data_IF_199145064862
#
_entry.id   IF_199145064862
#
_cell.length_a   1.000
_cell.length_b   1.000
_cell.length_c   1.000
_cell.angle_alpha   90.00
_cell.angle_beta   90.00
_cell.angle_gamma   90.00
#
_symmetry.space_group_name_H-M   'P 1'
#
loop_
_entity.id
_entity.type
_entity.pdbx_description
1 polymer ?
#
# COMPACT_ATOMS: atom_id res chain seq x y z
N UNK A 1 10.43 -13.67 -4.18
CA UNK A 1 10.52 -13.21 -4.99
C UNK A 1 11.14 -12.23 -5.05
N UNK A 2 11.46 -11.42 -6.03
CA UNK A 2 12.05 -9.53 -5.63
C UNK A 2 11.01 -8.85 -6.15
N UNK A 3 11.51 -7.77 -5.27
CA UNK A 3 10.48 -6.60 -5.03
C UNK A 3 11.08 -5.90 -5.41
N UNK A 4 10.71 -4.15 -5.37
CA UNK A 4 11.35 -3.11 -4.95
C UNK A 4 10.05 -2.25 -4.20
N UNK A 5 10.83 -1.14 -3.24
CA UNK A 5 10.00 -1.16 -2.50
C UNK A 5 9.13 0.12 -3.01
N UNK A 6 8.93 0.52 -3.80
CA UNK A 6 7.95 1.00 -4.64
C UNK A 6 6.38 -0.06 -5.13
N UNK A 7 6.59 -1.02 -5.07
CA UNK A 7 5.70 -2.22 -5.48
C UNK A 7 4.96 -2.54 -3.98
N UNK A 8 5.80 -2.53 -2.91
CA UNK A 8 5.75 -2.77 -1.59
C UNK A 8 4.85 -1.55 -0.81
N UNK A 9 5.56 -0.56 -1.30
CA UNK A 9 4.58 0.91 -0.67
C UNK A 9 3.13 0.62 -1.41
N UNK A 10 3.04 0.35 -2.54
CA UNK A 10 1.93 0.63 -3.98
C UNK A 10 0.92 -0.57 -3.00
N UNK A 11 1.35 -1.59 -2.73
CA UNK A 11 0.50 -2.89 -2.75
C UNK A 11 0.03 -2.62 -0.99
N UNK A 12 0.21 -1.14 -0.45
CA UNK A 12 -0.50 -1.10 1.08
C UNK A 12 -1.47 -0.91 1.26
N UNK A 13 -2.29 -0.12 0.57
CA UNK A 13 -3.81 0.28 0.74
C UNK A 13 -4.56 -0.56 -0.29
N UNK A 14 -4.04 -1.35 -1.62
CA UNK A 14 -5.07 -2.22 -2.36
C UNK A 14 -4.92 -3.77 -1.14
N UNK A 15 -4.02 -4.35 -0.39
CA UNK A 15 -4.16 -5.46 0.23
C UNK A 15 -4.67 -4.71 1.56
N UNK A 16 -4.82 -3.69 2.24
CA UNK A 16 -6.09 -3.29 3.22
C UNK A 16 -7.40 -3.79 3.27
N UNK A 17 -7.54 -2.71 1.62
CA UNK A 17 -9.35 -3.58 0.92
C UNK A 17 -9.33 -4.84 1.28
N UNK A 18 -8.47 -5.54 0.32
CA UNK A 18 -8.37 -6.93 0.41
C UNK A 18 -8.66 -7.90 1.44
N UNK A 19 -7.98 -7.49 2.86
CA UNK A 19 -8.16 -7.97 3.95
C UNK A 19 -9.80 -7.60 4.70
N UNK A 20 -10.31 -6.76 4.15
CA UNK A 20 -11.70 -6.61 4.50
C UNK A 20 -12.48 -6.72 4.17
N UNK A 21 -12.45 -7.89 3.18
CA UNK A 21 -13.37 -9.09 2.82
C UNK A 21 -13.11 -10.43 3.54
N UNK A 22 -14.26 -11.06 3.30
CA UNK A 22 -14.65 -12.65 4.24
C UNK A 22 -14.22 -13.53 3.49
N UNK A 23 -13.00 -13.49 3.24
CA UNK A 23 -12.31 -14.79 2.82
C UNK A 23 -12.53 -15.83 3.77
N UNK A 24 -12.32 -17.62 2.95
CA UNK A 24 -12.07 -18.90 3.58
C UNK A 24 -10.56 -18.92 4.26
N UNK A 25 -10.36 -19.31 5.46
CA UNK A 25 -9.83 -19.13 6.48
C UNK A 25 -8.21 -19.69 6.25
N UNK A 26 -8.09 -20.12 4.93
CA UNK A 26 -6.82 -20.70 4.13
C UNK A 26 -6.27 -19.32 3.71
N UNK A 27 -7.11 -18.73 2.72
CA UNK A 27 -6.91 -17.38 2.02
C UNK A 27 -6.92 -16.11 2.69
N UNK A 28 -7.46 -15.37 3.69
CA UNK A 28 -7.47 -14.66 4.94
C UNK A 28 -6.00 -15.19 5.94
N UNK A 29 -5.24 -16.39 6.13
CA UNK A 29 -4.58 -16.50 6.62
C UNK A 29 -3.20 -16.23 5.94
N UNK A 30 -3.44 -16.77 4.58
CA UNK A 30 -2.69 -16.28 3.13
C UNK A 30 -1.88 -14.67 2.96
N UNK A 31 -2.80 -13.89 3.01
CA UNK A 31 -3.21 -12.36 3.11
C UNK A 31 -2.80 -11.82 4.09
N UNK A 32 -3.09 -12.33 5.45
CA UNK A 32 -2.16 -11.82 6.93
C UNK A 32 -1.22 -11.97 6.79
N UNK A 33 -0.21 -12.96 6.40
CA UNK A 33 1.38 -13.70 6.10
C UNK A 33 1.70 -12.58 5.24
N UNK A 34 0.87 -12.30 3.90
CA UNK A 34 1.56 -11.24 3.17
C UNK A 34 1.81 -10.16 3.86
N UNK A 35 0.60 -8.94 4.38
CA UNK A 35 0.54 -8.41 5.31
C UNK A 35 1.58 -7.94 6.42
N UNK A 36 1.87 -9.30 6.69
CA UNK A 36 2.73 -9.24 7.91
C UNK A 36 4.31 -8.88 7.16
N UNK A 37 4.36 -9.15 6.27
CA UNK A 37 5.73 -9.64 5.56
C UNK A 37 6.25 -8.07 5.03
N UNK A 38 4.97 -7.13 4.17
CA UNK A 38 5.39 -6.24 3.54
C UNK A 38 5.07 -5.62 4.78
N UNK A 39 4.40 -5.17 6.01
CA UNK A 39 4.61 -3.96 7.00
C UNK A 39 6.25 -4.07 7.35
N UNK A 40 6.62 -5.26 7.73
CA UNK A 40 8.52 -5.46 8.39
C UNK A 40 8.94 -4.19 7.23
N UNK A 41 8.89 -4.19 6.34
CA UNK A 41 9.48 -3.45 4.85
C UNK A 41 9.43 -2.01 5.11
N UNK A 42 7.93 -1.60 5.05
CA UNK A 42 7.01 -0.45 5.09
C UNK A 42 7.77 0.40 6.15
N UNK A 43 7.70 -0.36 7.67
CA UNK A 43 8.48 0.60 8.41
C UNK A 43 10.00 1.34 8.05
N UNK A 44 10.87 0.54 7.62
CA UNK A 44 12.01 0.58 7.08
C UNK A 44 11.72 1.62 5.83
N UNK A 45 10.84 1.57 4.87
CA UNK A 45 10.96 2.71 4.14
C UNK A 45 10.29 4.00 4.49
N UNK A 46 8.88 3.60 5.65
CA UNK A 46 8.57 4.97 5.95
C UNK A 46 9.64 5.61 7.04
N UNK A 47 10.47 5.36 7.79
CA UNK A 47 11.36 5.48 8.57
C UNK A 47 12.64 6.50 7.24
N UNK A 48 13.02 6.20 6.30
CA UNK A 48 13.84 6.38 5.65
C UNK A 48 13.08 7.71 4.77
N UNK A 49 11.96 7.62 4.24
CA UNK A 49 11.58 8.72 3.45
C UNK A 49 10.78 9.71 4.40
N UNK A 50 10.74 9.55 5.97
CA UNK A 50 10.50 10.41 6.97
C UNK A 50 11.92 11.23 7.36
N UNK A 51 12.99 10.61 7.36
CA UNK A 51 14.26 10.93 6.89
C UNK A 51 14.22 12.25 5.58
N UNK A 52 14.16 12.07 4.80
CA UNK A 52 14.02 12.92 3.58
C UNK A 52 13.44 13.59 3.63
N UNK A 53 12.30 13.38 3.91
CA UNK A 53 10.97 14.47 4.76
C UNK A 53 11.80 15.59 5.54
N UNK A 54 12.85 15.19 6.43
CA UNK A 54 13.16 16.43 7.82
C UNK A 54 14.57 17.00 6.87
N UNK A 55 15.02 16.38 6.05
CA UNK A 55 16.23 16.65 5.07
C UNK A 55 15.82 18.36 4.52
N UNK A 56 15.19 17.57 3.45
CA UNK A 56 14.58 18.95 2.20
C UNK A 56 13.29 19.55 2.96
N UNK A 57 12.76 19.04 3.69
CA UNK A 57 11.57 19.74 4.03
C UNK A 57 12.04 20.57 4.72
N UNK A 58 11.35 22.44 4.30
CA UNK A 58 11.11 23.67 5.13
C UNK A 58 10.59 23.71 6.13
N UNK A 59 10.71 24.46 7.16
CA UNK A 59 10.33 24.41 8.57
C UNK A 59 9.62 25.45 8.27
N UNK A 60 8.82 25.75 8.64
CA UNK A 60 7.57 26.96 9.20
C UNK A 60 7.73 27.61 10.52
N UNK A 61 7.12 29.06 10.34
CA UNK A 61 7.75 29.50 11.80
C UNK A 61 6.88 28.91 13.40
N UNK A 62 5.83 28.09 12.94
CA UNK A 62 5.26 27.29 13.96
C UNK A 62 6.06 26.21 14.77
N UNK A 63 7.26 25.83 13.70
CA UNK A 63 8.62 24.98 14.10
C UNK A 63 7.77 23.10 13.42
N UNK A 64 7.05 23.08 12.48
CA UNK A 64 6.57 22.16 11.94
C UNK A 64 6.84 22.18 10.56
N UNK A 65 6.93 21.46 9.37
CA UNK A 65 7.44 21.54 8.18
C UNK A 65 5.98 22.00 7.30
N UNK A 66 6.92 22.79 6.88
CA UNK A 66 5.57 23.39 6.19
C UNK A 66 4.99 22.87 4.92
N UNK A 67 3.46 23.44 5.06
CA UNK A 67 2.99 22.50 3.58
C UNK A 67 1.81 23.41 3.05
N UNK A 68 1.73 23.13 2.07
CA UNK A 68 0.20 24.14 1.07
C UNK A 68 -0.93 22.97 0.74
N UNK A 69 -1.53 23.38 0.14
CA UNK A 69 -2.69 22.80 -0.38
C UNK A 69 -2.33 22.46 -2.05
N UNK A 70 -2.87 21.29 -2.49
CA UNK A 70 -2.54 20.69 -3.50
C UNK A 70 -4.24 21.38 -4.12
N UNK A 71 -4.59 20.84 -5.27
CA UNK A 71 -5.91 21.76 -6.11
C UNK A 71 -7.21 20.66 -5.74
N UNK A 72 -7.10 19.65 -4.80
CA UNK A 72 -7.60 19.27 -3.77
C UNK A 72 -7.99 18.82 -2.63
N UNK A 73 -7.67 20.03 -1.79
CA UNK A 73 -7.22 20.28 -0.29
C UNK A 73 -6.46 19.47 0.15
N UNK A 74 -5.81 18.17 -0.37
CA UNK A 74 -4.67 17.96 0.69
C UNK A 74 -3.36 18.57 0.88
N UNK A 75 -3.09 18.24 1.68
CA UNK A 75 -1.53 18.74 2.49
C UNK A 75 -0.32 17.90 1.58
N UNK A 76 0.64 19.20 1.02
CA UNK A 76 1.61 18.63 0.34
C UNK A 76 2.58 19.65 0.87
N UNK A 77 3.74 19.45 0.87
CA UNK A 77 4.83 19.60 1.10
C UNK A 77 5.67 21.26 0.04
N UNK A 78 5.30 22.61 1.25
CA UNK A 78 6.25 23.54 0.68
C UNK A 78 7.19 23.65 0.60
N UNK A 79 8.16 23.59 -0.77
CA UNK A 79 9.20 23.24 -0.88
C UNK A 79 9.79 24.36 -1.79
N UNK A 80 11.08 24.57 -2.08
CA UNK A 80 11.45 24.97 -3.22
C UNK A 80 11.68 24.39 -4.22
N UNK A 81 11.61 25.04 -5.89
CA UNK A 81 11.85 23.77 -6.67
C UNK A 81 13.44 23.05 -6.88
N UNK A 82 14.45 23.47 -5.91
CA UNK A 82 15.55 22.62 -6.07
C UNK A 82 15.52 21.99 -5.06
N UNK A 83 14.95 21.40 -3.74
CA UNK A 83 14.20 20.90 -2.61
C UNK A 83 13.35 20.13 -3.10
N UNK A 84 12.81 20.28 -3.85
CA UNK A 84 11.67 19.10 -4.65
C UNK A 84 12.37 17.94 -5.09
N UNK A 85 13.69 18.97 -6.37
CA UNK A 85 14.04 18.13 -7.53
C UNK A 85 15.01 16.83 -6.22
N UNK A 86 15.71 17.53 -5.16
CA UNK A 86 16.51 16.39 -4.73
C UNK A 86 15.63 15.48 -3.92
N UNK A 87 14.16 15.99 -3.34
CA UNK A 87 13.65 14.89 -2.45
C UNK A 87 13.17 13.71 -3.33
N UNK A 88 13.06 14.16 -4.66
CA UNK A 88 12.25 13.11 -5.48
C UNK A 88 13.33 12.27 -5.82
N UNK A 89 14.51 12.47 -6.38
CA UNK A 89 15.34 11.99 -6.84
C UNK A 89 16.10 10.87 -5.75
N UNK A 90 16.40 11.18 -4.58
CA UNK A 90 16.26 9.98 -3.30
C UNK A 90 15.04 9.09 -3.24
N UNK A 91 14.19 10.01 -3.23
CA UNK A 91 12.83 9.16 -2.71
C UNK A 91 12.77 8.24 -4.01
N UNK A 92 13.29 8.62 -5.28
CA UNK A 92 12.99 7.41 -6.22
C UNK A 92 14.05 6.62 -5.96
N UNK A 93 15.29 6.81 -5.45
CA UNK A 93 16.19 5.91 -5.17
C UNK A 93 15.97 4.80 -4.36
N UNK A 94 15.16 5.68 -3.82
CA UNK A 94 14.54 4.67 -2.26
C UNK A 94 13.79 3.59 -3.38
N UNK A 95 12.66 4.27 -3.79
CA UNK A 95 11.52 3.11 -4.21
C UNK A 95 12.02 1.97 -5.28
N UNK A 96 13.51 2.51 -5.96
CA UNK A 96 13.71 1.66 -6.84
C UNK A 96 14.82 0.68 -5.96
N UNK A 97 14.92 0.52 -4.80
CA UNK A 97 15.39 -0.65 -4.05
C UNK A 97 14.77 -1.95 -4.26
N UNK A 98 15.86 -3.10 -4.75
CA UNK A 98 15.46 -4.41 -4.64
C UNK A 98 15.43 -4.93 -3.13
N UNK A 99 14.56 -5.83 -2.81
CA UNK A 99 15.20 -6.70 -1.93
C UNK A 99 14.14 -8.19 -2.44
N UNK A 100 14.85 -9.20 -1.79
CA UNK A 100 14.01 -10.68 -2.18
C UNK A 100 13.13 -10.90 -0.75
N UNK A 101 11.92 -11.61 -0.80
CA UNK A 101 10.87 -11.50 -0.08
C UNK A 101 9.97 -13.15 -0.64
N UNK A 102 10.68 -13.81 0.79
CA UNK A 102 10.11 -15.18 0.73
C UNK A 102 8.53 -15.33 1.08
N UNK A 103 7.74 -15.31 -0.35
CA UNK A 103 6.45 -14.96 0.16
C UNK A 103 5.70 -16.12 -1.06
N UNK A 104 4.42 -17.06 -0.48
CA UNK A 104 3.74 -17.62 -1.75
C UNK A 104 2.56 -16.26 -1.73
N UNK A 105 2.23 -16.70 -3.26
CA UNK A 105 0.85 -16.11 -4.17
C UNK A 105 0.15 -16.78 -3.52
N UNK A 106 -1.14 -15.88 -3.12
CA UNK A 106 -2.46 -15.96 -2.23
C UNK A 106 -3.21 -16.43 -3.73
N UNK A 107 -4.17 -18.29 -3.78
CA UNK A 107 -5.50 -17.86 -4.75
C UNK A 107 -6.23 -17.43 -3.80
N UNK A 108 -7.27 -16.28 -4.54
CA UNK A 108 -8.62 -15.77 -4.37
C UNK A 108 -9.50 -16.54 -4.87
N UNK A 109 -10.96 -16.63 -4.34
CA UNK A 109 -11.59 -17.56 -4.65
C UNK A 109 -12.37 -16.65 -5.46
N UNK A 110 -13.36 -17.60 -6.61
CA UNK A 110 -14.32 -16.38 -7.55
C UNK A 110 -15.48 -16.10 -6.94
N UNK A 111 -15.88 -16.42 -5.64
CA UNK A 111 -16.44 -16.02 -4.72
C UNK A 111 -16.36 -15.96 -3.38
N UNK A 112 -17.34 -14.50 -2.58
CA UNK A 112 -17.24 -14.49 -1.02
C UNK A 112 -18.10 -15.04 -0.30
N UNK A 113 -18.12 -15.16 1.08
CA UNK A 113 -19.32 -15.53 1.58
C UNK A 113 -20.08 -14.04 1.77
N UNK A 114 -21.10 -14.14 2.24
CA UNK A 114 -22.16 -12.58 2.31
C UNK A 114 -23.57 -13.11 2.99
N UNK A 115 -24.16 -11.79 3.05
CA UNK A 115 -24.98 -11.56 3.95
C UNK A 115 -26.19 -11.12 2.95
N UNK A 116 -27.19 -11.67 2.95
CA UNK A 116 -28.35 -11.14 2.04
C UNK A 116 -29.07 -9.61 2.91
N UNK A 117 -28.53 -8.65 2.37
CA UNK A 117 -29.17 -7.28 2.75
C UNK A 117 -30.77 -7.55 3.39
N UNK A 118 -31.97 -8.02 2.56
CA UNK A 118 -33.17 -8.22 2.86
C UNK A 118 -33.51 -9.38 3.66
N UNK A 119 -32.80 -10.54 4.03
CA UNK A 119 -33.02 -11.38 4.72
C UNK A 119 -31.96 -12.16 5.56
N UNK A 120 -31.21 -11.04 5.53
CA UNK A 120 -30.36 -11.68 6.50
C UNK A 120 -29.15 -12.99 6.86
N UNK A 121 -29.62 -13.93 6.02
CA UNK A 121 -29.00 -15.42 5.46
C UNK A 121 -28.02 -15.39 5.04
N UNK A 122 -27.18 -16.78 4.87
CA UNK A 122 -25.52 -16.53 4.30
C UNK A 122 -25.69 -17.00 2.75
N UNK A 123 -25.10 -16.29 1.96
CA UNK A 123 -24.83 -16.67 0.73
C UNK A 123 -23.45 -16.29 0.18
N UNK A 124 -23.19 -16.91 -0.98
CA UNK A 124 -22.00 -16.41 -1.76
C UNK A 124 -21.97 -15.43 -2.69
N UNK A 125 -21.34 -14.47 -2.90
CA UNK A 125 -21.34 -13.28 -4.16
C UNK A 125 -20.11 -13.69 -5.07
N UNK A 126 -19.95 -12.95 -6.35
CA UNK A 126 -18.88 -13.16 -7.11
C UNK A 126 -18.41 -12.11 -6.08
N UNK A 127 -17.25 -12.18 -6.00
CA UNK A 127 -15.51 -11.73 -5.87
C UNK A 127 -15.68 -10.71 -6.48
N UNK A 128 -15.87 -9.11 -6.01
CA UNK A 128 -16.16 -7.89 -6.74
C UNK A 128 -14.66 -6.86 -6.43
N UNK A 129 -13.81 -6.83 -6.98
CA UNK A 129 -12.62 -6.60 -6.77
C UNK A 129 -12.07 -5.43 -7.46
N UNK A 130 -11.94 -3.96 -7.27
CA UNK A 130 -11.12 -2.58 -8.44
C UNK A 130 -10.14 -3.76 -8.74
N UNK A 131 -10.30 -3.25 -10.37
CA UNK A 131 -8.99 -3.51 -11.26
C UNK A 131 -7.62 -3.21 -10.94
N UNK A 132 -7.61 -1.61 -10.11
CA UNK A 132 -6.72 -0.90 -10.24
C UNK A 132 -6.08 -2.14 -8.43
N UNK A 133 -6.69 -2.60 -7.67
CA UNK A 133 -6.32 -3.36 -6.84
C UNK A 133 -5.85 -5.02 -6.99
N UNK A 134 -6.32 -5.50 -7.86
CA UNK A 134 -6.01 -6.47 -8.66
C UNK A 134 -4.35 -6.39 -9.06
N UNK A 135 -4.43 -5.04 -10.11
CA UNK A 135 -3.28 -4.69 -10.70
C UNK A 135 -1.72 -4.68 -9.42
N UNK A 136 -2.31 -3.64 -8.55
CA UNK A 136 -1.26 -3.53 -7.72
C UNK A 136 -0.94 -4.71 -6.84
N UNK A 137 -1.76 -5.96 -6.68
CA UNK A 137 -1.34 -6.90 -6.06
C UNK A 137 -0.99 -8.40 -7.12
N UNK A 138 -1.07 -7.51 -8.15
CA UNK A 138 -0.67 -9.02 -9.09
C UNK A 138 0.57 -9.45 -8.58
N UNK A 139 1.78 -9.61 -8.05
CA UNK A 139 2.62 -10.55 -7.78
C UNK A 139 2.18 -11.09 -6.49
N UNK A 140 1.44 -10.84 -5.59
CA UNK A 140 0.82 -11.43 -4.30
C UNK A 140 -0.34 -11.97 -4.18
N UNK A 141 -1.27 -12.35 -5.20
CA UNK A 141 -2.39 -12.65 -5.56
C UNK A 141 -2.38 -13.33 -6.88
N UNK A 142 -3.53 -14.31 -7.08
CA UNK A 142 -3.68 -14.74 -8.04
C UNK A 142 -5.37 -14.85 -8.00
N UNK A 143 -5.99 -14.81 -9.25
CA UNK A 143 -7.89 -14.81 -8.97
C UNK A 143 -7.88 -16.27 -9.51
N UNK A 144 -8.76 -17.30 -9.18
CA UNK A 144 -9.39 -18.75 -9.69
C UNK A 144 -10.01 -18.86 -10.40
#
# INVERSE_FOLDING_TARGET
>A
MQLNNGEIFGAREPLVKLLGEKFPVKVSYGLAKIANKLNEQLKVIDDVRNGLIKTYGEVGEDGKIKTKKDGGNNDILDLSLENETKLNAEFNELMEQEIEVVLDKVQLPEKVASTCDKCSHNMDKMLEIEPSVLMALEKFVDVG
#
